data_IF_846909682134
#
_entry.id   IF_846909682134
#
_cell.length_a   1.000
_cell.length_b   1.000
_cell.length_c   1.000
_cell.angle_alpha   90.00
_cell.angle_beta   90.00
_cell.angle_gamma   90.00
#
_symmetry.space_group_name_H-M   'P 1'
#
loop_
_entity.id
_entity.type
_entity.pdbx_description
1 polymer ?
#
# COMPACT_ATOMS: atom_id res chain seq x y z
N UNK A 1 44.55 -58.49 27.82
CA UNK A 1 44.80 -58.90 28.56
C UNK A 1 44.66 -57.81 30.10
N UNK A 2 43.61 -58.02 31.13
CA UNK A 2 43.79 -58.47 31.97
C UNK A 2 44.11 -57.84 32.94
N UNK A 3 42.68 -57.34 34.25
CA UNK A 3 42.89 -57.25 35.66
C UNK A 3 43.39 -56.17 36.35
N UNK A 4 42.57 -55.38 37.14
CA UNK A 4 41.85 -56.02 38.95
C UNK A 4 41.65 -54.90 39.47
N UNK A 5 40.36 -54.81 39.74
CA UNK A 5 39.56 -54.30 40.91
C UNK A 5 41.24 -53.78 42.10
N UNK A 6 40.34 -52.54 42.77
CA UNK A 6 40.51 -52.56 44.12
C UNK A 6 39.18 -51.47 44.97
N UNK A 7 38.65 -51.70 45.67
CA UNK A 7 37.88 -51.41 46.82
C UNK A 7 39.19 -50.77 47.99
N UNK A 8 38.46 -49.27 47.86
CA UNK A 8 38.61 -49.19 49.78
C UNK A 8 38.13 -47.90 49.96
N UNK A 9 37.07 -48.21 50.85
CA UNK A 9 36.18 -47.49 51.41
C UNK A 9 37.12 -46.48 52.61
N UNK A 10 36.65 -45.16 52.74
CA UNK A 10 36.79 -44.57 53.57
C UNK A 10 35.77 -43.78 54.09
N UNK A 11 35.67 -43.31 55.04
CA UNK A 11 34.16 -42.88 55.57
C UNK A 11 34.45 -41.48 56.10
N UNK A 12 33.71 -40.24 55.65
CA UNK A 12 33.09 -39.19 56.61
C UNK A 12 33.61 -38.10 56.77
N UNK A 13 32.99 -37.16 56.57
CA UNK A 13 32.52 -35.92 57.28
C UNK A 13 31.39 -34.94 56.38
N UNK A 14 30.34 -35.07 57.10
CA UNK A 14 29.00 -34.23 57.02
C UNK A 14 29.43 -32.66 57.49
N UNK A 15 29.90 -31.99 56.02
CA UNK A 15 29.46 -30.80 56.40
C UNK A 15 28.14 -30.28 55.85
N UNK A 16 27.33 -29.92 56.47
CA UNK A 16 25.98 -29.42 56.30
C UNK A 16 26.32 -27.77 56.05
N UNK A 17 25.67 -27.64 54.90
CA UNK A 17 25.60 -26.08 54.58
C UNK A 17 24.09 -25.62 54.33
N UNK A 18 23.81 -25.16 55.43
CA UNK A 18 22.61 -24.44 55.68
C UNK A 18 21.97 -23.54 54.40
N UNK A 19 21.85 -24.04 53.52
CA UNK A 19 21.22 -23.04 52.49
C UNK A 19 20.10 -22.09 53.03
N UNK A 20 20.28 -21.17 53.00
CA UNK A 20 19.25 -20.12 53.41
C UNK A 20 18.23 -19.89 52.57
N UNK A 21 17.16 -20.38 52.16
CA UNK A 21 15.94 -20.70 51.63
C UNK A 21 15.39 -19.13 51.77
N UNK A 22 15.85 -17.78 50.98
CA UNK A 22 15.46 -16.39 50.55
C UNK A 22 13.91 -16.76 49.96
N UNK A 23 13.17 -17.07 50.82
CA UNK A 23 11.90 -17.00 50.58
C UNK A 23 11.63 -15.72 49.27
N UNK A 24 11.26 -15.99 48.47
CA UNK A 24 11.21 -14.84 47.70
C UNK A 24 9.67 -14.77 47.80
N UNK A 25 9.42 -13.40 48.58
CA UNK A 25 7.80 -12.99 48.50
C UNK A 25 7.55 -12.61 47.50
N UNK A 26 6.57 -13.67 46.96
CA UNK A 26 5.20 -13.42 45.98
C UNK A 26 5.12 -12.36 46.34
N UNK A 27 5.18 -11.36 45.37
CA UNK A 27 4.54 -10.13 44.95
C UNK A 27 3.02 -10.52 44.67
N UNK A 28 2.01 -10.70 45.63
CA UNK A 28 0.99 -10.82 45.08
C UNK A 28 0.92 -10.04 43.91
N UNK A 29 0.01 -10.00 42.74
CA UNK A 29 0.00 -9.34 41.59
C UNK A 29 -1.35 -8.48 42.73
N UNK A 30 -0.92 -6.98 42.31
CA UNK A 30 -1.88 -6.33 42.36
C UNK A 30 -3.16 -5.60 41.78
N UNK A 31 -4.24 -6.68 42.32
CA UNK A 31 -5.50 -6.60 41.28
C UNK A 31 -6.13 -5.43 41.20
N UNK A 32 -5.51 -4.74 40.05
CA UNK A 32 -6.05 -3.79 39.44
C UNK A 32 -7.60 -3.77 39.40
N UNK A 33 -8.16 -3.27 40.52
CA UNK A 33 -9.64 -3.18 39.99
C UNK A 33 -9.74 -2.97 38.94
N UNK A 34 -10.48 -3.61 37.81
CA UNK A 34 -11.00 -2.84 36.57
C UNK A 34 -11.92 -2.10 36.83
N UNK A 35 -11.58 -0.67 36.89
CA UNK A 35 -12.65 0.19 36.55
C UNK A 35 -13.32 -0.08 35.45
N UNK A 36 -14.88 -0.28 35.64
CA UNK A 36 -15.32 -0.55 34.21
C UNK A 36 -15.34 0.69 33.44
N UNK A 37 -15.05 0.18 32.30
CA UNK A 37 -15.24 1.72 31.26
C UNK A 37 -16.20 1.96 31.25
N UNK A 38 -16.78 3.19 30.92
CA UNK A 38 -18.27 3.84 30.77
C UNK A 38 -18.05 4.61 29.64
N UNK A 39 -18.80 3.70 28.39
CA UNK A 39 -18.87 4.34 27.22
C UNK A 39 -19.97 5.48 27.28
N UNK A 40 -19.50 5.95 26.08
CA UNK A 40 -20.42 7.42 25.66
C UNK A 40 -21.59 6.84 25.26
N UNK A 41 -23.05 7.12 25.62
CA UNK A 41 -24.26 6.99 25.20
C UNK A 41 -23.91 6.90 23.72
N UNK A 42 -24.33 6.03 22.56
CA UNK A 42 -24.66 6.24 21.41
C UNK A 42 -26.22 6.79 20.74
N UNK A 43 -26.44 7.86 20.26
CA UNK A 43 -27.91 7.90 19.49
C UNK A 43 -28.03 6.68 18.66
N UNK A 44 -28.82 6.21 18.66
CA UNK A 44 -29.78 5.23 17.68
C UNK A 44 -30.60 6.25 17.20
N UNK A 45 -30.31 5.61 15.46
CA UNK A 45 -31.81 5.81 14.62
C UNK A 45 -32.33 5.19 14.39
N UNK A 46 -33.11 5.03 13.07
CA UNK A 46 -34.42 4.49 12.81
C UNK A 46 -34.34 3.96 11.42
N UNK A 47 -32.70 3.92 10.74
CA UNK A 47 -32.68 3.62 9.06
C UNK A 47 -32.76 2.14 9.22
N UNK A 48 -33.04 1.79 8.16
CA UNK A 48 -33.43 0.48 8.16
C UNK A 48 -33.46 -0.21 6.33
N UNK A 49 -32.22 -0.83 5.80
CA UNK A 49 -31.88 -1.52 4.73
C UNK A 49 -32.90 -2.30 4.65
N UNK A 50 -32.50 -2.49 3.01
CA UNK A 50 -33.30 -4.38 3.18
C UNK A 50 -32.37 -5.48 1.77
N UNK A 51 -31.84 -6.29 2.33
CA UNK A 51 -31.02 -6.90 1.45
C UNK A 51 -31.73 -8.49 1.23
N UNK A 52 -31.97 -8.73 0.14
CA UNK A 52 -32.14 -10.15 -0.30
C UNK A 52 -33.76 -10.22 0.41
N UNK A 53 -34.50 -9.07 0.20
CA UNK A 53 -36.10 -9.05 1.26
C UNK A 53 -35.86 -9.49 2.58
N UNK A 54 -35.08 -8.93 3.48
CA UNK A 54 -34.67 -9.01 4.77
C UNK A 54 -34.61 -7.29 5.41
N UNK A 55 -35.22 -7.12 6.11
CA UNK A 55 -34.77 -6.04 6.88
C UNK A 55 -33.53 -5.94 7.97
N UNK A 56 -32.65 -5.01 8.07
CA UNK A 56 -31.47 -5.19 8.44
C UNK A 56 -31.26 -3.90 9.35
N UNK A 57 -31.89 -3.79 10.43
CA UNK A 57 -31.51 -2.11 10.98
C UNK A 57 -30.14 -1.75 11.02
N UNK A 58 -29.78 -0.74 10.82
CA UNK A 58 -28.31 0.60 10.84
C UNK A 58 -29.01 1.58 11.48
N UNK A 59 -28.98 1.10 13.45
CA UNK A 59 -28.93 2.33 13.66
C UNK A 59 -27.83 3.99 14.41
N UNK A 60 -27.30 3.42 12.87
CA UNK A 60 -25.77 4.14 13.69
C UNK A 60 -25.38 4.62 12.04
N UNK A 61 -25.86 4.35 10.99
CA UNK A 61 -25.70 5.58 9.80
C UNK A 61 -25.64 6.53 9.75
N UNK A 62 -26.11 7.31 10.77
CA UNK A 62 -26.06 8.50 11.13
C UNK A 62 -24.36 8.80 11.37
N UNK A 63 -23.27 7.84 11.69
CA UNK A 63 -21.89 7.86 12.12
C UNK A 63 -20.73 8.00 10.55
N UNK A 64 -21.84 7.73 9.35
CA UNK A 64 -21.19 8.01 8.00
C UNK A 64 -20.74 8.67 7.89
N UNK A 65 -21.89 9.94 8.05
CA UNK A 65 -22.11 11.36 7.79
C UNK A 65 -20.74 12.10 8.60
N UNK A 66 -19.25 11.49 8.30
CA UNK A 66 -17.85 12.49 8.83
C UNK A 66 -17.23 13.74 8.62
N UNK A 67 -18.12 14.53 8.04
CA UNK A 67 -18.08 15.81 8.26
C UNK A 67 -19.18 16.69 9.19
N UNK A 68 -20.09 15.71 9.60
CA UNK A 68 -20.93 16.55 10.45
C UNK A 68 -20.54 15.94 12.38
N UNK A 69 -20.89 17.30 12.64
CA UNK A 69 -20.71 17.94 13.98
C UNK A 69 -20.97 17.25 15.24
N UNK A 70 -21.93 16.22 14.90
CA UNK A 70 -22.53 15.51 15.77
C UNK A 70 -21.26 14.53 15.71
N UNK A 71 -21.11 13.89 14.48
CA UNK A 71 -19.80 12.33 14.49
C UNK A 71 -18.56 12.98 15.09
N UNK A 72 -18.53 14.63 14.37
CA UNK A 72 -17.23 14.62 15.66
C UNK A 72 -16.81 14.98 17.10
N UNK A 73 -18.31 15.12 17.49
CA UNK A 73 -18.44 15.15 18.75
C UNK A 73 -18.31 13.68 19.94
N UNK A 74 -18.69 12.80 19.00
CA UNK A 74 -19.17 11.43 19.13
C UNK A 74 -17.56 11.08 19.02
N UNK A 75 -16.92 11.40 18.23
CA UNK A 75 -15.49 10.81 17.95
C UNK A 75 -14.76 11.42 19.51
N UNK A 76 -15.07 12.62 19.57
CA UNK A 76 -14.19 13.37 20.85
C UNK A 76 -14.27 12.48 21.92
N UNK A 77 -15.62 12.35 22.42
CA UNK A 77 -16.39 11.59 23.37
C UNK A 77 -15.50 10.42 23.58
N UNK A 78 -15.87 10.07 22.59
CA UNK A 78 -15.07 8.34 22.87
C UNK A 78 -13.23 8.24 22.84
N UNK A 79 -12.63 8.89 22.22
CA UNK A 79 -11.38 9.65 22.24
C UNK A 79 -10.90 9.56 23.58
N UNK A 80 -11.90 10.86 24.30
CA UNK A 80 -11.63 11.22 25.92
C UNK A 80 -11.83 9.66 26.48
N UNK A 81 -12.42 9.07 26.59
CA UNK A 81 -12.30 7.31 27.28
C UNK A 81 -11.33 6.33 27.21
N UNK A 82 -10.78 6.41 25.77
CA UNK A 82 -10.03 5.82 25.13
C UNK A 82 -8.40 6.43 25.86
N UNK A 83 -8.00 7.42 26.05
CA UNK A 83 -6.90 8.45 26.53
C UNK A 83 -6.88 8.22 27.35
N UNK A 84 -8.12 8.49 28.41
CA UNK A 84 -8.54 8.35 29.77
C UNK A 84 -7.91 7.17 30.54
N UNK A 85 -8.21 5.82 29.78
CA UNK A 85 -7.59 4.43 30.13
C UNK A 85 -5.84 4.61 29.88
N UNK A 86 -5.70 4.83 28.31
CA UNK A 86 -4.12 4.70 28.03
C UNK A 86 -3.11 4.99 29.07
N UNK A 87 -3.91 6.21 29.78
CA UNK A 87 -2.92 7.73 30.07
C UNK A 87 -2.41 6.85 31.11
N UNK A 88 -3.51 5.97 32.29
CA UNK A 88 -3.09 5.32 33.29
C UNK A 88 -2.66 3.75 33.20
N UNK A 89 -1.99 3.74 32.29
CA UNK A 89 -1.11 2.62 32.16
C UNK A 89 0.72 2.60 33.00
N UNK A 90 0.69 2.17 33.55
CA UNK A 90 1.97 2.91 34.30
C UNK A 90 2.93 2.70 33.42
N UNK A 91 3.66 1.58 32.40
CA UNK A 91 4.35 1.21 31.87
C UNK A 91 4.32 1.84 30.44
N UNK A 92 3.26 2.67 29.95
CA UNK A 92 3.01 3.55 28.69
C UNK A 92 4.16 4.22 28.31
N UNK A 93 5.04 5.72 29.07
CA UNK A 93 5.25 6.26 28.66
C UNK A 93 6.92 5.34 28.52
N UNK A 94 7.13 4.28 29.24
CA UNK A 94 8.29 3.67 29.58
C UNK A 94 8.46 2.73 28.10
N UNK A 95 7.12 2.48 27.86
CA UNK A 95 7.32 1.78 26.37
C UNK A 95 7.70 2.23 25.25
N UNK A 96 7.05 3.62 25.47
CA UNK A 96 7.07 4.38 24.09
C UNK A 96 8.52 5.08 23.52
N UNK A 97 9.24 5.65 25.29
CA UNK A 97 10.60 5.45 25.44
C UNK A 97 11.31 4.64 24.69
N UNK A 98 10.96 3.33 24.84
CA UNK A 98 11.85 2.08 24.40
C UNK A 98 11.99 1.99 22.79
N UNK A 99 10.78 2.21 22.65
CA UNK A 99 10.62 1.93 20.85
C UNK A 99 10.82 3.41 19.91
N UNK A 100 10.67 4.15 20.57
CA UNK A 100 11.44 5.47 20.16
C UNK A 100 13.11 5.22 19.72
N UNK A 101 13.66 5.08 20.75
CA UNK A 101 15.33 4.44 21.44
C UNK A 101 15.50 3.17 20.35
N UNK A 102 14.38 2.19 19.80
CA UNK A 102 14.67 1.32 18.66
C UNK A 102 14.76 2.01 17.75
N UNK A 103 13.63 2.57 17.11
CA UNK A 103 13.37 3.07 16.14
C UNK A 103 14.13 4.43 15.56
N UNK A 104 14.92 5.39 16.48
CA UNK A 104 16.01 6.03 16.32
C UNK A 104 17.34 5.69 15.90
N UNK A 105 16.95 5.06 14.40
CA UNK A 105 18.42 4.93 13.24
C UNK A 105 18.26 5.45 12.20
N UNK A 106 19.12 5.89 11.56
CA UNK A 106 19.22 6.71 10.07
C UNK A 106 18.69 5.65 9.34
N UNK A 107 17.78 5.27 8.38
CA UNK A 107 17.17 4.61 7.40
C UNK A 107 16.85 5.19 6.04
N UNK A 108 17.91 4.38 5.12
CA UNK A 108 18.55 4.60 4.19
C UNK A 108 17.93 3.37 2.79
N UNK A 109 16.78 3.70 1.74
CA UNK A 109 16.52 2.98 0.73
C UNK A 109 18.20 2.22 -0.20
N UNK A 110 17.57 1.47 -1.17
CA UNK A 110 18.80 1.26 -1.90
C UNK A 110 18.18 2.56 -3.12
N UNK A 111 19.53 3.07 -3.53
CA UNK A 111 19.17 4.15 -4.49
C UNK A 111 18.99 3.46 -5.76
N UNK A 112 18.11 4.29 -6.87
CA UNK A 112 17.55 4.43 -8.06
C UNK A 112 17.83 5.47 -9.03
N UNK A 113 17.67 5.02 -10.21
CA UNK A 113 18.59 5.95 -11.43
C UNK A 113 17.05 6.34 -12.28
N UNK A 114 17.04 7.80 -12.27
CA UNK A 114 16.09 8.33 -12.99
C UNK A 114 16.37 9.86 -13.77
N UNK A 115 16.74 9.67 -15.13
CA UNK A 115 17.44 10.54 -16.19
C UNK A 115 18.74 10.61 -15.65
N UNK A 116 19.28 11.55 -15.49
CA UNK A 116 20.87 11.96 -14.65
C UNK A 116 20.76 12.19 -13.71
N UNK A 117 20.28 11.28 -12.36
CA UNK A 117 19.86 11.49 -11.25
C UNK A 117 19.90 10.33 -10.58
N UNK A 118 20.89 10.15 -9.39
CA UNK A 118 20.30 9.05 -8.73
C UNK A 118 19.56 9.22 -7.09
N UNK A 119 18.69 9.20 -7.40
CA UNK A 119 17.36 8.95 -6.08
C UNK A 119 17.82 7.98 -5.11
N UNK A 120 17.19 8.59 -3.80
CA UNK A 120 17.13 7.37 -2.79
C UNK A 120 16.32 7.89 -1.90
N UNK A 121 15.47 7.34 -0.97
CA UNK A 121 14.62 7.55 0.36
C UNK A 121 15.90 7.65 1.26
N UNK A 122 15.42 8.58 2.10
CA UNK A 122 16.47 8.76 3.88
C UNK A 122 15.50 9.34 4.72
N UNK A 123 15.74 8.98 5.99
CA UNK A 123 15.08 9.09 7.18
C UNK A 123 16.24 9.33 8.23
N UNK A 124 16.56 10.22 8.90
CA UNK A 124 17.50 10.90 9.88
C UNK A 124 17.24 9.70 11.36
N UNK A 125 15.90 9.13 11.44
CA UNK A 125 15.18 8.09 12.61
C UNK A 125 14.30 8.57 13.20
N UNK A 126 13.80 9.70 13.44
CA UNK A 126 12.36 10.38 14.18
C UNK A 126 11.56 11.17 13.15
N UNK A 127 11.90 11.39 11.87
CA UNK A 127 10.98 12.20 10.82
C UNK A 127 10.22 11.52 10.51
N UNK A 128 9.03 12.17 10.68
CA UNK A 128 7.87 11.69 10.37
C UNK A 128 7.73 10.75 8.40
N UNK A 129 8.20 11.44 8.48
CA UNK A 129 7.88 11.04 6.90
C UNK A 129 9.46 10.81 6.21
N UNK A 130 9.64 9.80 5.23
CA UNK A 130 11.39 9.38 4.65
C UNK A 130 11.40 10.83 3.64
N UNK A 131 12.43 11.47 3.77
CA UNK A 131 12.95 12.63 2.03
C UNK A 131 13.46 12.09 0.89
N UNK A 132 13.12 12.18 0.26
CA UNK A 132 13.62 11.59 -1.32
C UNK A 132 15.12 12.85 -1.41
N UNK A 133 16.23 12.24 -1.66
CA UNK A 133 17.19 12.78 -1.88
C UNK A 133 17.80 12.46 -3.31
N UNK A 134 18.40 13.42 -3.82
CA UNK A 134 18.95 13.18 -5.13
C UNK A 134 20.53 13.54 -5.30
N UNK A 135 21.06 12.57 -6.31
CA UNK A 135 22.62 12.99 -6.75
C UNK A 135 23.00 13.44 -8.04
N UNK A 136 23.97 13.89 -8.43
CA UNK A 136 24.24 13.78 -9.78
C UNK A 136 25.39 13.30 -9.68
N UNK A 137 25.93 12.02 -11.20
CA UNK A 137 27.20 11.69 -11.13
C UNK A 137 27.84 11.67 -10.13
N UNK A 138 27.31 10.86 -8.59
CA UNK A 138 28.37 10.69 -7.45
C UNK A 138 28.38 11.88 -6.42
N UNK A 139 27.75 13.35 -7.30
CA UNK A 139 28.25 14.55 -6.43
C UNK A 139 27.47 14.57 -5.15
N UNK A 140 27.87 15.82 -4.23
CA UNK A 140 26.49 16.14 -3.35
C UNK A 140 25.12 15.90 -3.29
N UNK A 141 24.65 15.14 -2.53
CA UNK A 141 23.20 14.74 -2.12
C UNK A 141 22.64 16.18 -2.13
N UNK A 142 21.46 16.28 -2.66
CA UNK A 142 20.40 17.45 -2.54
C UNK A 142 19.21 16.58 -1.79
N UNK A 143 18.63 17.52 -1.15
CA UNK A 143 16.64 16.80 -1.03
C UNK A 143 15.84 17.02 -2.41
N UNK A 144 15.04 16.09 -3.13
CA UNK A 144 14.39 16.34 -4.32
C UNK A 144 12.98 16.48 -3.70
N UNK A 145 12.30 15.60 -2.73
CA UNK A 145 11.14 15.83 -2.67
C UNK A 145 10.88 15.99 -0.42
N UNK A 146 10.33 16.93 0.08
CA UNK A 146 10.35 16.37 1.56
C UNK A 146 9.26 16.38 1.57
N UNK A 147 8.75 14.94 2.11
CA UNK A 147 6.92 14.84 2.77
C UNK A 147 6.55 15.60 3.86
N UNK A 148 7.50 15.95 4.89
CA UNK A 148 7.60 16.38 6.40
C UNK A 148 7.37 18.15 5.81
N UNK A 149 6.60 18.53 5.07
CA UNK A 149 6.95 19.76 4.45
C UNK A 149 5.20 20.06 4.08
N UNK A 150 5.24 18.73 3.54
CA UNK A 150 3.34 19.25 2.77
C UNK A 150 2.68 19.57 3.47
N UNK A 151 2.10 19.67 5.05
CA UNK A 151 1.83 20.05 5.91
C UNK A 151 2.31 20.62 7.34
N UNK A 152 1.54 21.12 7.84
CA UNK A 152 1.98 21.97 9.34
C UNK A 152 2.01 20.52 10.36
N UNK A 153 0.80 19.87 10.33
CA UNK A 153 0.28 19.37 10.96
C UNK A 153 1.12 17.93 10.59
N UNK A 154 1.93 17.45 9.73
CA UNK A 154 2.49 16.21 9.46
C UNK A 154 1.12 15.23 9.04
N UNK A 155 -0.04 15.52 8.97
CA UNK A 155 -0.98 14.67 7.92
C UNK A 155 -1.08 14.38 6.66
N UNK A 156 -0.13 14.80 6.20
CA UNK A 156 -0.21 14.82 4.84
C UNK A 156 1.22 13.82 4.21
N UNK A 157 0.83 12.90 3.40
CA UNK A 157 1.83 11.87 3.07
C UNK A 157 2.35 11.59 2.06
N UNK A 158 3.72 11.33 1.10
CA UNK A 158 3.78 11.09 0.10
C UNK A 158 3.34 9.91 -0.40
N UNK A 159 2.51 9.04 -1.48
CA UNK A 159 1.73 8.23 -1.67
C UNK A 159 2.80 7.54 -2.69
N UNK A 160 3.18 7.68 -3.75
CA UNK A 160 3.64 7.25 -4.73
C UNK A 160 4.50 8.46 -5.43
N UNK A 161 5.82 8.32 -5.81
CA UNK A 161 6.75 8.68 -6.93
C UNK A 161 7.12 8.06 -8.11
N UNK A 162 6.66 8.52 -9.44
CA UNK A 162 6.99 7.77 -11.12
C UNK A 162 7.54 9.26 -11.41
N UNK A 163 8.22 9.03 -12.64
CA UNK A 163 9.43 10.01 -13.14
C UNK A 163 8.60 9.20 -14.74
N UNK A 164 9.07 10.04 -15.79
CA UNK A 164 8.64 9.82 -17.18
C UNK A 164 9.94 9.31 -17.64
N UNK A 165 10.32 9.02 -18.95
CA UNK A 165 10.98 8.01 -19.59
C UNK A 165 12.33 8.20 -19.44
N UNK A 166 12.46 9.55 -20.01
CA UNK A 166 13.84 10.49 -19.87
C UNK A 166 14.33 10.88 -18.43
N UNK A 167 13.47 10.85 -17.23
CA UNK A 167 13.22 11.28 -16.08
C UNK A 167 13.81 12.54 -16.21
N UNK A 168 13.08 13.24 -17.19
CA UNK A 168 13.05 15.23 -17.10
C UNK A 168 11.81 15.52 -16.44
N UNK A 169 10.63 14.66 -15.80
CA UNK A 169 9.57 14.90 -15.72
C UNK A 169 9.08 14.25 -14.09
N UNK A 170 8.55 14.68 -13.29
CA UNK A 170 8.19 13.54 -11.64
C UNK A 170 6.98 13.92 -11.83
N UNK A 171 6.30 13.15 -11.37
CA UNK A 171 4.51 13.10 -10.78
C UNK A 171 4.55 12.25 -9.50
N UNK A 172 4.12 12.77 -8.69
CA UNK A 172 3.79 12.32 -7.40
C UNK A 172 2.85 12.67 -7.00
N UNK A 173 2.06 11.28 -5.75
CA UNK A 173 0.65 11.46 -5.68
C UNK A 173 1.22 12.08 -3.59
N UNK A 174 -0.48 12.49 -3.16
CA UNK A 174 -0.21 12.77 -1.95
C UNK A 174 -1.96 12.55 -1.55
N UNK A 175 -1.92 12.07 -0.08
CA UNK A 175 -2.40 11.36 0.66
C UNK A 175 -2.16 12.60 1.67
N UNK A 176 -4.20 13.01 2.20
CA UNK A 176 -4.04 14.39 2.84
C UNK A 176 -5.07 13.79 3.60
N UNK A 177 -4.14 13.74 5.42
CA UNK A 177 -5.45 12.94 6.38
C UNK A 177 -5.85 11.42 6.24
N UNK A 178 -4.88 10.83 5.19
CA UNK A 178 -5.03 9.12 5.34
C UNK A 178 -6.38 8.84 4.33
N UNK A 179 -6.59 10.29 3.91
CA UNK A 179 -7.81 9.77 2.44
C UNK A 179 -7.07 8.50 1.65
N UNK A 180 -7.99 7.90 1.07
CA UNK A 180 -7.97 7.02 -0.04
C UNK A 180 -7.81 8.02 -1.42
N UNK A 181 -8.34 9.15 -1.20
CA UNK A 181 -8.64 10.14 -2.38
C UNK A 181 -7.19 10.78 -2.30
N UNK A 182 -6.63 10.82 -3.37
CA UNK A 182 -5.31 11.59 -3.82
C UNK A 182 -5.11 12.44 -4.52
N UNK A 183 -4.49 13.55 -5.14
CA UNK A 183 -3.91 14.52 -6.08
C UNK A 183 -2.49 13.90 -6.43
N UNK A 184 -2.40 14.20 -7.68
CA UNK A 184 -0.91 13.95 -8.59
C UNK A 184 -0.60 15.48 -8.78
N UNK A 185 0.79 15.49 -8.18
CA UNK A 185 1.28 16.68 -8.81
C UNK A 185 2.37 16.70 -9.56
N UNK A 186 2.72 17.46 -10.28
CA UNK A 186 3.41 17.24 -11.52
C UNK A 186 4.76 18.10 -11.69
N UNK A 187 5.78 17.96 -11.71
CA UNK A 187 7.13 18.79 -11.91
C UNK A 187 8.04 18.22 -12.61
N UNK A 188 8.73 19.59 -12.91
CA UNK A 188 9.97 19.14 -13.79
C UNK A 188 11.52 18.96 -12.67
N UNK A 189 11.68 17.42 -13.09
CA UNK A 189 12.56 17.27 -12.30
C UNK A 189 14.14 17.45 -11.95
N UNK A 190 14.24 18.36 -13.19
CA UNK A 190 16.07 19.32 -12.50
C UNK A 190 15.45 20.38 -11.82
N UNK A 191 14.51 20.92 -11.93
CA UNK A 191 14.14 22.32 -11.34
C UNK A 191 12.95 21.94 -9.81
N UNK A 192 12.69 21.36 -10.34
CA UNK A 192 11.34 20.62 -9.28
C UNK A 192 10.10 21.93 -9.15
N UNK A 193 10.12 22.45 -10.25
CA UNK A 193 9.18 23.26 -10.36
C UNK A 193 8.09 22.68 -10.76
N UNK A 194 6.48 22.90 -10.04
CA UNK A 194 5.37 22.49 -10.47
C UNK A 194 4.85 23.16 -11.86
N UNK A 195 5.04 22.01 -13.05
CA UNK A 195 4.61 22.42 -14.38
C UNK A 195 3.15 22.47 -14.97
N UNK A 196 1.99 22.11 -13.87
CA UNK A 196 0.57 22.27 -14.00
C UNK A 196 -0.36 22.25 -12.43
N UNK A 197 -1.77 21.96 -13.16
CA UNK A 197 -2.80 22.24 -12.06
C UNK A 197 -3.11 20.59 -11.48
N UNK A 198 -2.57 20.70 -10.65
CA UNK A 198 -2.60 19.08 -9.68
C UNK A 198 -4.32 18.66 -10.48
N UNK A 199 -3.24 17.01 -10.55
CA UNK A 199 -5.02 16.25 -10.75
C UNK A 199 -5.23 15.90 -9.64
N UNK A 200 -6.60 16.20 -9.18
CA UNK A 200 -7.62 15.78 -7.91
C UNK A 200 -8.45 14.30 -8.48
N UNK A 201 -9.17 14.22 -7.01
CA UNK A 201 -10.22 12.97 -7.30
C UNK A 201 -9.36 11.82 -7.15
N UNK A 202 -8.57 11.09 -7.46
CA UNK A 202 -7.76 10.02 -8.02
C UNK A 202 -7.64 9.10 -6.78
N UNK A 203 -8.20 8.03 -7.13
CA UNK A 203 -8.33 6.84 -6.09
C UNK A 203 -8.00 5.78 -6.09
N UNK A 204 -6.90 4.37 -5.46
CA UNK A 204 -6.68 3.56 -5.50
C UNK A 204 -5.80 3.54 -6.90
N UNK A 205 -4.97 4.65 -7.14
CA UNK A 205 -4.19 4.06 -8.50
C UNK A 205 -2.77 4.46 -8.06
N UNK A 206 -1.97 4.13 -9.39
CA UNK A 206 -0.07 3.75 -9.61
C UNK A 206 -0.39 4.95 -10.61
N UNK A 207 0.99 5.28 -11.07
CA UNK A 207 0.95 6.49 -11.98
C UNK A 207 1.96 6.05 -13.08
N UNK A 208 1.21 5.75 -14.10
CA UNK A 208 2.76 5.06 -15.37
C UNK A 208 2.74 5.67 -16.03
N UNK A 209 3.99 5.90 -16.27
CA UNK A 209 4.13 7.00 -17.85
C UNK A 209 4.03 5.95 -18.97
N UNK A 210 3.69 7.22 -20.09
CA UNK A 210 4.38 6.34 -21.04
C UNK A 210 5.15 7.25 -22.24
N UNK A 211 6.40 7.43 -22.26
CA UNK A 211 7.25 8.01 -22.96
C UNK A 211 7.35 9.49 -22.08
N UNK A 212 7.03 10.36 -22.32
CA UNK A 212 7.29 11.50 -21.74
C UNK A 212 6.02 12.86 -22.24
N UNK A 213 4.84 11.83 -22.76
CA UNK A 213 3.96 12.60 -23.22
C UNK A 213 2.69 12.59 -21.90
N UNK A 214 2.67 11.73 -21.06
CA UNK A 214 1.11 12.02 -20.19
C UNK A 214 1.76 10.65 -19.44
N UNK A 215 0.64 10.33 -18.51
CA UNK A 215 0.93 9.34 -17.49
C UNK A 215 -0.59 8.57 -17.73
N UNK A 216 -0.77 7.12 -17.19
CA UNK A 216 -1.98 6.51 -17.31
C UNK A 216 -1.97 6.18 -15.96
N UNK A 217 -3.30 7.08 -15.26
CA UNK A 217 -3.72 6.74 -13.69
C UNK A 217 -5.42 6.43 -13.79
N UNK A 218 -5.84 5.97 -12.63
CA UNK A 218 -7.10 5.25 -12.33
C UNK A 218 -7.93 6.26 -11.10
N UNK A 219 -9.11 6.18 -11.07
CA UNK A 219 -10.01 6.48 -9.53
C UNK A 219 -11.40 6.30 -10.61
N UNK A 220 -12.32 6.72 -9.60
CA UNK A 220 -13.55 6.60 -9.57
C UNK A 220 -14.85 7.93 -9.67
N UNK A 221 -15.57 8.10 -10.58
CA UNK A 221 -16.50 8.84 -10.55
C UNK A 221 -16.47 9.33 -9.04
N UNK A 222 -16.46 10.34 -8.90
CA UNK A 222 -16.82 11.17 -7.50
C UNK A 222 -17.93 11.29 -6.75
N UNK A 223 -18.20 10.40 -5.48
CA UNK A 223 -19.59 10.20 -5.08
C UNK A 223 -20.07 11.42 -4.34
N UNK A 224 -21.52 11.34 -4.58
CA UNK A 224 -22.46 12.31 -3.96
C UNK A 224 -22.44 12.16 -2.12
N UNK A 225 -22.08 12.59 -2.11
CA UNK A 225 -22.23 12.97 -0.08
C UNK A 225 -20.73 12.21 0.70
N UNK A 226 -20.69 11.59 1.18
CA UNK A 226 -19.40 12.04 1.76
C UNK A 226 -17.93 10.92 1.36
N UNK A 227 -17.13 11.58 0.75
CA UNK A 227 -15.82 10.92 0.33
C UNK A 227 -14.88 9.60 0.65
N UNK A 228 -15.36 9.84 2.28
CA UNK A 228 -14.96 8.04 2.78
C UNK A 228 -15.78 7.09 2.91
N UNK A 229 -16.82 7.62 2.98
CA UNK A 229 -17.76 6.62 3.50
C UNK A 229 -18.75 5.69 2.46
N UNK A 230 -19.05 6.86 1.39
CA UNK A 230 -19.44 6.44 -0.18
C UNK A 230 -18.68 5.85 -0.75
N UNK A 231 -19.98 4.61 -1.53
CA UNK A 231 -19.60 3.55 -2.09
C UNK A 231 -18.84 3.57 -3.66
N UNK A 232 -17.76 3.19 -3.60
CA UNK A 232 -17.06 3.19 -5.30
C UNK A 232 -17.05 1.95 -5.59
N UNK A 233 -17.36 1.57 -6.68
CA UNK A 233 -17.56 0.36 -7.39
C UNK A 233 -17.22 0.22 -8.91
N UNK A 234 -17.30 1.24 -9.52
CA UNK A 234 -16.65 1.24 -10.98
C UNK A 234 -15.77 2.20 -11.37
N UNK A 235 -14.48 1.39 -11.13
CA UNK A 235 -12.80 1.89 -11.22
C UNK A 235 -13.08 2.49 -12.79
N UNK A 236 -12.20 3.59 -13.27
CA UNK A 236 -11.44 3.54 -14.63
C UNK A 236 -10.68 3.62 -14.86
N UNK A 237 -9.51 3.47 -15.97
CA UNK A 237 -8.31 4.15 -16.28
C UNK A 237 -8.25 5.44 -16.90
N UNK A 238 -8.07 6.37 -16.88
CA UNK A 238 -7.48 7.50 -17.65
C UNK A 238 -6.26 7.85 -18.30
N UNK A 239 -6.21 8.30 -19.26
CA UNK A 239 -4.61 8.52 -19.89
C UNK A 239 -4.75 10.63 -19.58
N UNK A 240 -3.74 11.00 -18.97
CA UNK A 240 -3.21 12.21 -18.98
C UNK A 240 -2.34 12.57 -19.63
N UNK A 241 -2.55 13.77 -20.46
CA UNK A 241 -1.48 14.13 -21.27
C UNK A 241 -1.15 15.75 -20.67
N UNK A 242 0.30 15.58 -20.63
CA UNK A 242 1.26 16.90 -20.59
C UNK A 242 0.61 18.19 -21.13
N UNK A 243 0.07 19.05 -19.87
CA UNK A 243 0.38 20.30 -20.29
C UNK A 243 -1.92 20.16 -20.64
N UNK A 244 -2.51 19.31 -20.35
CA UNK A 244 -4.27 19.44 -20.62
C UNK A 244 -4.33 19.40 -19.76
N UNK A 245 -5.62 20.23 -19.59
CA UNK A 245 -6.64 19.98 -18.27
C UNK A 245 -7.24 18.62 -17.86
N UNK A 246 -6.90 18.31 -16.86
CA UNK A 246 -7.62 17.11 -16.04
C UNK A 246 -9.17 17.01 -17.06
N UNK A 247 -9.94 17.64 -17.12
CA UNK A 247 -11.29 17.71 -17.54
C UNK A 247 -11.39 16.68 -18.40
N UNK A 248 -10.19 16.98 -19.91
CA UNK A 248 -10.24 16.33 -21.14
C UNK A 248 -9.58 14.86 -20.75
N UNK A 249 -8.93 14.32 -19.82
CA UNK A 249 -8.20 13.57 -19.71
C UNK A 249 -9.53 11.89 -20.49
N UNK A 250 -8.31 11.53 -21.29
CA UNK A 250 -8.99 10.46 -22.02
C UNK A 250 -9.49 8.72 -21.36
N UNK A 251 -10.67 8.55 -21.00
CA UNK A 251 -11.16 7.41 -20.60
C UNK A 251 -10.47 5.98 -21.72
N UNK A 252 -9.71 5.07 -20.78
CA UNK A 252 -8.99 4.03 -21.47
C UNK A 252 -10.05 2.96 -20.92
N UNK A 253 -10.69 2.77 -19.89
CA UNK A 253 -10.88 1.61 -19.76
C UNK A 253 -12.10 1.80 -18.27
N UNK A 254 -12.97 0.83 -18.36
CA UNK A 254 -14.29 0.78 -17.21
C UNK A 254 -14.84 2.21 -17.27
N UNK A 255 -15.44 2.46 -18.90
CA UNK A 255 -16.56 3.24 -19.32
C UNK A 255 -18.24 2.66 -18.95
N UNK A 256 -18.12 1.54 -18.74
CA UNK A 256 -19.06 0.65 -19.36
C UNK A 256 -19.43 -0.66 -18.45
N UNK A 257 -21.17 -1.08 -17.69
CA UNK A 257 -21.37 -1.71 -17.59
C UNK A 257 -20.17 -3.43 -17.58
N UNK A 258 -20.17 -3.32 -18.97
CA UNK A 258 -19.53 -4.80 -19.18
C UNK A 258 -17.85 -4.69 -19.00
N UNK A 259 -17.54 -3.39 -18.79
CA UNK A 259 -15.96 -3.12 -18.11
C UNK A 259 -15.90 -2.65 -16.57
N UNK A 260 -16.79 -3.09 -15.84
CA UNK A 260 -17.28 -2.73 -14.25
C UNK A 260 -16.21 -3.57 -13.42
N UNK A 261 -15.45 -3.18 -13.21
CA UNK A 261 -14.48 -3.92 -11.89
C UNK A 261 -14.39 -2.53 -10.75
N UNK A 262 -14.23 -3.25 -10.09
CA UNK A 262 -13.69 -3.03 -8.10
C UNK A 262 -12.39 -2.12 -8.41
N UNK A 263 -11.51 -2.65 -8.96
CA UNK A 263 -10.28 -2.08 -9.40
C UNK A 263 -9.74 -2.33 -10.59
N UNK A 264 -9.36 -1.24 -11.30
CA UNK A 264 -8.71 -1.45 -12.57
C UNK A 264 -7.26 -0.61 -12.30
N UNK A 265 -6.26 -1.29 -12.54
CA UNK A 265 -4.87 -0.43 -12.87
C UNK A 265 -4.15 -0.30 -14.28
N UNK A 266 -3.40 0.42 -14.64
CA UNK A 266 -2.59 0.19 -16.11
C UNK A 266 -1.12 0.66 -16.08
N UNK A 267 -0.57 -0.35 -16.15
CA UNK A 267 0.81 -0.14 -16.33
C UNK A 267 1.48 -0.28 -17.77
N UNK A 268 2.18 0.89 -18.60
CA UNK A 268 3.55 0.68 -19.39
C UNK A 268 4.24 -0.24 -19.36
N UNK A 269 4.74 -1.60 -20.40
CA UNK A 269 5.98 -1.68 -20.09
C UNK A 269 7.52 -0.72 -20.24
N UNK A 270 8.46 -1.53 -19.92
CA UNK A 270 9.57 -0.76 -19.96
C UNK A 270 10.05 -0.16 -21.33
N UNK A 271 9.70 -1.30 -22.03
CA UNK A 271 9.96 -0.57 -23.67
C UNK A 271 9.15 0.38 -24.42
N UNK A 272 7.90 0.94 -23.78
CA UNK A 272 7.19 1.91 -23.67
C UNK A 272 6.13 1.26 -25.31
N UNK A 273 6.26 -0.10 -25.01
CA UNK A 273 5.76 -0.77 -26.13
C UNK A 273 4.11 -1.17 -26.01
N UNK A 274 3.96 -1.49 -24.34
CA UNK A 274 2.79 -2.41 -24.47
C UNK A 274 1.95 -1.27 -22.80
N UNK A 275 0.78 -0.92 -23.04
CA UNK A 275 -0.31 -1.42 -21.95
C UNK A 275 -0.50 -2.01 -21.30
N UNK A 276 -0.70 -2.62 -20.04
CA UNK A 276 -1.45 -3.53 -19.80
C UNK A 276 -1.95 -3.15 -18.36
N UNK A 277 -3.79 -3.44 -18.91
CA UNK A 277 -5.11 -3.16 -17.94
C UNK A 277 -5.03 -4.44 -17.26
N UNK A 278 -5.13 -4.18 -15.77
CA UNK A 278 -5.11 -5.43 -14.91
C UNK A 278 -6.71 -4.82 -14.31
N UNK A 279 -7.87 -5.74 -14.10
CA UNK A 279 -8.96 -5.56 -13.36
C UNK A 279 -9.09 -6.52 -12.73
N UNK A 280 -9.72 -6.11 -11.23
CA UNK A 280 -10.27 -6.89 -9.72
C UNK A 280 -11.98 -6.95 -9.78
N UNK A 281 -12.73 -7.85 -9.47
CA UNK A 281 -13.69 -7.67 -8.19
C UNK A 281 -13.66 -7.67 -7.38
N UNK A 282 -12.02 -8.50 -6.40
CA UNK A 282 -12.32 -8.67 -5.30
C UNK A 282 -10.74 -8.36 -4.91
N UNK A 283 -10.12 -8.89 -3.52
CA UNK A 283 -8.99 -8.66 -3.22
C UNK A 283 -8.01 -9.87 -4.01
N UNK A 284 -8.79 -10.93 -4.76
CA UNK A 284 -7.68 -11.87 -5.57
C UNK A 284 -7.92 -12.53 -6.43
N UNK A 285 -7.37 -12.57 -7.69
CA UNK A 285 -8.16 -12.74 -9.02
C UNK A 285 -8.17 -11.52 -10.03
N UNK A 286 -7.64 -11.14 -11.26
CA UNK A 286 -7.63 -10.27 -12.39
C UNK A 286 -8.02 -10.49 -13.34
N UNK A 287 -8.45 -10.54 -14.01
CA UNK A 287 -8.54 -10.25 -15.75
C UNK A 287 -7.47 -9.42 -16.12
N UNK A 288 -7.08 -9.84 -17.54
CA UNK A 288 -6.02 -9.14 -17.79
C UNK A 288 -6.25 -8.48 -19.54
N UNK A 289 -6.16 -7.20 -19.91
CA UNK A 289 -6.15 -7.24 -21.10
C UNK A 289 -4.46 -5.84 -21.42
N UNK A 290 -4.27 -5.81 -23.00
CA UNK A 290 -2.97 -5.47 -24.15
C UNK A 290 -3.62 -4.68 -24.75
N UNK A 291 -2.62 -3.62 -24.36
CA UNK A 291 -2.86 -2.22 -25.88
C UNK A 291 -1.35 -2.50 -26.59
N UNK A 292 -1.21 -2.73 -27.94
CA UNK A 292 -0.06 -1.99 -28.48
C UNK A 292 -0.18 -0.24 -28.49
N UNK A 293 0.92 0.08 -27.95
CA UNK A 293 0.98 1.43 -27.74
C UNK A 293 2.00 2.20 -29.11
N UNK A 294 2.66 1.31 -29.68
CA UNK A 294 3.31 1.79 -30.88
C UNK A 294 2.38 2.21 -31.74
N UNK A 295 1.21 1.23 -32.28
CA UNK A 295 -0.11 1.53 -32.91
C UNK A 295 -1.31 2.51 -32.67
N UNK A 296 -1.16 3.72 -33.05
CA UNK A 296 -2.06 4.38 -32.28
C UNK A 296 -3.78 4.01 -32.61
N UNK A 297 -3.87 3.40 -33.37
CA UNK A 297 -4.98 3.17 -33.14
C UNK A 297 -5.48 1.10 -32.80
N UNK A 298 -4.53 0.95 -32.26
CA UNK A 298 -4.71 -0.67 -31.75
C UNK A 298 -6.08 -1.15 -30.68
N UNK A 299 -6.18 -2.09 -31.43
CA UNK A 299 -7.51 -2.21 -30.26
C UNK A 299 -7.15 -2.86 -28.60
N UNK A 300 -7.79 -2.62 -27.80
CA UNK A 300 -7.45 -3.35 -26.96
C UNK A 300 -7.40 -4.60 -26.76
N UNK A 301 -6.73 -5.78 -26.36
CA UNK A 301 -6.78 -7.28 -26.66
C UNK A 301 -6.96 -8.03 -25.65
N UNK A 302 -7.92 -9.16 -25.48
CA UNK A 302 -8.21 -10.10 -23.89
C UNK A 302 -6.98 -11.03 -24.25
N UNK A 303 -6.53 -10.59 -22.90
CA UNK A 303 -5.24 -12.21 -22.26
C UNK A 303 -5.86 -12.77 -21.45
N UNK A 304 -6.38 -12.47 -20.51
CA UNK A 304 -7.31 -13.23 -19.61
C UNK A 304 -8.90 -12.76 -19.39
N UNK A 305 -9.94 -13.26 -19.39
CA UNK A 305 -10.96 -12.64 -19.28
C UNK A 305 -11.85 -13.26 -18.13
N UNK A 306 -11.20 -13.98 -17.35
CA UNK A 306 -11.42 -14.54 -15.62
C UNK A 306 -10.96 -13.85 -14.55
N UNK A 307 -11.25 -14.56 -13.55
CA UNK A 307 -11.24 -14.04 -12.16
C UNK A 307 -9.93 -15.15 -11.38
N UNK A 308 -10.19 -16.39 -11.73
CA UNK A 308 -9.17 -17.70 -10.93
C UNK A 308 -7.99 -17.49 -10.71
N UNK A 309 -7.18 -16.71 -10.86
CA UNK A 309 -5.71 -16.49 -10.53
C UNK A 309 -5.27 -14.71 -10.53
N UNK A 310 -4.14 -14.99 -10.20
CA UNK A 310 -3.16 -13.67 -9.69
C UNK A 310 -2.28 -13.98 -11.12
N UNK A 311 -2.46 -12.66 -12.07
CA UNK A 311 -1.46 -13.15 -12.87
C UNK A 311 -1.35 -11.64 -13.57
N UNK A 312 0.34 -11.69 -13.38
CA UNK A 312 1.29 -10.52 -13.88
C UNK A 312 2.23 -10.30 -15.10
N UNK A 313 1.91 -9.35 -15.90
CA UNK A 313 3.52 -9.12 -16.42
C UNK A 313 4.73 -8.91 -15.83
N UNK A 314 5.69 -9.57 -16.07
CA UNK A 314 7.13 -9.36 -15.75
C UNK A 314 7.84 -8.48 -16.07
N UNK A 315 8.11 -8.99 -17.41
CA UNK A 315 8.57 -8.06 -18.75
C UNK A 315 8.20 -8.57 -20.42
N UNK A 316 8.81 -7.93 -20.86
CA UNK A 316 8.43 -8.52 -22.59
C UNK A 316 9.69 -7.69 -23.17
N UNK A 317 9.99 -8.99 -24.34
CA UNK A 317 11.29 -9.05 -24.93
C UNK A 317 10.88 -8.80 -26.46
N UNK A 318 10.31 -7.80 -27.17
CA UNK A 318 9.80 -7.31 -28.33
C UNK A 318 8.05 -7.71 -27.80
N UNK A 319 7.72 -8.34 -29.32
CA UNK A 319 5.92 -9.21 -29.23
C UNK A 319 5.75 -10.52 -27.70
N UNK A 320 7.41 -10.93 -27.31
CA UNK A 320 7.34 -11.73 -26.23
C UNK A 320 6.95 -11.54 -24.52
N UNK A 321 6.05 -11.98 -24.72
CA UNK A 321 5.26 -11.31 -23.26
C UNK A 321 6.02 -12.87 -22.05
N UNK A 322 5.67 -12.22 -20.48
CA UNK A 322 5.88 -13.11 -19.65
C UNK A 322 5.45 -13.02 -18.81
N UNK A 323 4.62 -13.78 -18.14
CA UNK A 323 3.41 -13.86 -16.96
C UNK A 323 4.07 -14.24 -16.17
N UNK A 324 3.42 -13.85 -14.69
CA UNK A 324 3.89 -14.72 -13.45
C UNK A 324 2.19 -15.05 -13.16
N UNK A 325 2.01 -16.37 -13.13
CA UNK A 325 0.55 -16.37 -12.83
C UNK A 325 0.43 -17.81 -11.83
N UNK A 326 -0.68 -17.72 -10.99
CA UNK A 326 -0.78 -18.76 -10.31
C UNK A 326 -2.30 -19.78 -10.90
N UNK A 327 -2.61 -19.96 -12.31
CA UNK A 327 -3.60 -20.48 -13.05
C UNK A 327 -2.89 -21.71 -12.82
N UNK A 328 -4.06 -22.54 -12.24
CA UNK A 328 -3.58 -24.01 -12.30
C UNK A 328 -2.00 -24.45 -11.54
N UNK A 329 -1.97 -23.35 -10.97
CA UNK A 329 -0.49 -23.44 -10.15
C UNK A 329 0.03 -22.49 -8.66
N UNK A 330 -0.64 -23.41 -7.71
CA UNK A 330 -0.82 -22.98 -6.29
C UNK A 330 0.68 -21.95 -6.12
N UNK A 331 1.81 -22.61 -6.51
CA UNK A 331 3.25 -22.28 -6.35
C UNK A 331 3.57 -21.35 -7.26
N UNK A 332 2.54 -20.74 -7.96
CA UNK A 332 2.80 -19.94 -9.01
C UNK A 332 3.90 -20.63 -10.16
N UNK A 333 4.20 -20.29 -11.78
CA UNK A 333 5.00 -20.65 -12.67
C UNK A 333 5.22 -19.36 -13.45
N UNK A 334 5.54 -19.36 -14.30
CA UNK A 334 6.41 -18.19 -15.09
C UNK A 334 5.73 -18.63 -16.74
N UNK A 335 4.86 -18.35 -17.24
CA UNK A 335 4.67 -18.82 -19.03
C UNK A 335 4.95 -17.18 -19.46
N UNK A 336 5.07 -17.84 -20.79
CA UNK A 336 5.10 -16.83 -22.06
C UNK A 336 4.00 -17.04 -23.22
N UNK A 337 3.80 -16.24 -23.75
CA UNK A 337 2.88 -15.69 -24.73
C UNK A 337 3.67 -15.17 -25.88
N UNK A 338 3.09 -14.83 -27.31
CA UNK A 338 3.18 -13.92 -27.69
C UNK A 338 2.12 -12.82 -28.21
N UNK A 339 2.59 -11.31 -28.36
CA UNK A 339 1.47 -10.27 -27.90
C UNK A 339 0.50 -10.56 -29.32
N UNK A 340 0.47 -10.98 -30.28
CA UNK A 340 -0.63 -11.09 -31.74
C UNK A 340 -1.64 -11.99 -31.21
N UNK A 341 -1.35 -12.89 -30.19
CA UNK A 341 -1.61 -14.11 -29.80
C UNK A 341 -2.55 -14.34 -28.52
N UNK A 342 -2.51 -13.44 -27.23
CA UNK A 342 -1.94 -13.46 -25.93
C UNK A 342 -2.70 -14.11 -25.09
N UNK A 343 -3.76 -15.04 -25.15
CA UNK A 343 -4.84 -15.81 -24.82
C UNK A 343 -4.04 -16.71 -24.23
N UNK A 344 -4.80 -17.28 -23.42
CA UNK A 344 -4.57 -18.44 -21.75
C UNK A 344 -3.61 -19.85 -22.99
N UNK A 345 -4.86 -20.23 -23.95
CA UNK A 345 -4.64 -21.21 -24.74
C UNK A 345 -3.16 -21.25 -25.33
N UNK A 346 -2.31 -20.28 -25.73
CA UNK A 346 -1.32 -20.16 -26.39
C UNK A 346 -0.15 -19.86 -25.35
N UNK A 347 -0.30 -19.81 -24.15
CA UNK A 347 0.52 -20.24 -23.26
C UNK A 347 1.70 -21.20 -22.85
N UNK A 348 2.91 -20.58 -22.99
CA UNK A 348 4.01 -21.98 -22.89
C UNK A 348 4.89 -21.93 -21.73
N UNK A 349 4.79 -22.78 -20.84
CA UNK A 349 5.63 -22.83 -19.79
C UNK A 349 6.73 -22.38 -19.87
N UNK A 350 7.38 -21.44 -18.78
CA UNK A 350 9.07 -20.91 -19.16
C UNK A 350 9.86 -21.47 -18.03
N UNK A 351 8.88 -21.19 -16.85
CA UNK A 351 9.54 -22.01 -15.41
C UNK A 351 8.06 -22.51 -15.13
N UNK A 352 8.38 -23.81 -15.16
CA UNK A 352 6.94 -24.60 -14.43
C UNK A 352 6.99 -24.17 -13.02
N UNK A 353 6.14 -24.85 -12.32
CA UNK A 353 5.81 -24.87 -10.50
C UNK A 353 6.47 -26.14 -9.99
N UNK A 354 6.95 -25.74 -8.78
CA UNK A 354 7.71 -26.45 -8.29
C UNK A 354 6.82 -26.71 -6.77
N UNK A 355 7.95 -27.40 -5.68
CA UNK A 355 7.36 -27.86 -4.67
C UNK A 355 7.26 -26.25 -3.83
N UNK A 356 8.02 -25.67 -4.08
CA UNK A 356 8.54 -24.32 -3.57
C UNK A 356 7.59 -23.13 -4.08
N UNK A 357 7.30 -22.05 -3.83
CA UNK A 357 6.80 -20.96 -4.68
C UNK A 357 7.83 -20.31 -4.80
N UNK A 358 7.49 -19.75 -6.10
CA UNK A 358 8.09 -19.10 -6.83
C UNK A 358 8.20 -17.08 -6.72
#
# INVERSE_FOLDING_TARGET
>A
TTKTLLIAMLAGLLVSCVEEKKEAKESTPATTASSEIEYPVTRKGDVVDEYFGRKIPDPYRWLEDDRSDETGEWIRAQNAVTFGYLNQIPYRTKLRDRLKKLWDYEKVSAPFKEGNFTYFYRNDGLQNQNVVYREKDGGESEIFLDPNTFSEDGTTSLATLAFSKDGSIAAYSISEGGSDWRKIIIVDAVTKQVLEDPLVDVKFSGISWQGNEGFFYSSYDKPEGSELSAKTDQHKLYFHRLGDEQKSDRLIYGGTEAEKHRYISGYVTEDDHYLIISGSITTSGNDLLIKDLTEPNSPLVTVLDHFDSDTYLIDNVGSKLYFLTNLDSPNRKIVTVDASEPTEENWQDFISETENVL
#
